data_IF_263053173625
#
_entry.id   IF_263053173625
#
_cell.length_a   1.000
_cell.length_b   1.000
_cell.length_c   1.000
_cell.angle_alpha   90.00
_cell.angle_beta   90.00
_cell.angle_gamma   90.00
#
_symmetry.space_group_name_H-M   'P 1'
#
loop_
_entity.id
_entity.type
_entity.pdbx_description
1 polymer ?
#
# COMPACT_ATOMS: atom_id res chain seq x y z
N UNK A 1 -36.07 -31.24 3.89
CA UNK A 1 -35.20 -29.98 3.60
C UNK A 1 -35.67 -28.77 2.26
N UNK A 2 -36.39 -27.22 2.98
CA UNK A 2 -35.99 -26.20 2.33
C UNK A 2 -35.38 -26.33 0.96
N UNK A 3 -35.59 -26.19 -0.18
CA UNK A 3 -34.95 -25.77 -0.65
C UNK A 3 -34.72 -24.56 -0.56
N UNK A 4 -33.77 -23.95 -0.34
CA UNK A 4 -33.10 -22.25 -0.17
C UNK A 4 -32.92 -21.47 -1.56
N UNK A 5 -34.34 -21.10 -1.81
CA UNK A 5 -34.36 -20.74 -3.35
C UNK A 5 -33.56 -18.90 -2.79
N UNK A 6 -32.10 -19.44 -3.76
CA UNK A 6 -31.24 -18.15 -3.54
C UNK A 6 -32.11 -17.31 -4.43
N UNK A 7 -32.94 -16.11 -4.39
CA UNK A 7 -33.24 -15.15 -4.80
C UNK A 7 -32.29 -14.93 -6.16
N UNK A 8 -33.45 -14.93 -7.33
CA UNK A 8 -32.39 -14.65 -8.38
C UNK A 8 -32.13 -12.93 -8.65
N UNK A 9 -31.20 -12.53 -8.23
CA UNK A 9 -29.77 -11.37 -8.25
C UNK A 9 -30.64 -10.38 -9.51
N UNK A 10 -30.87 -11.04 -10.45
CA UNK A 10 -31.17 -10.33 -11.88
C UNK A 10 -32.23 -9.78 -11.40
N UNK A 11 -33.27 -10.00 -10.78
CA UNK A 11 -34.41 -9.17 -10.79
C UNK A 11 -34.46 -7.87 -10.08
N UNK A 12 -35.36 -7.23 -10.22
CA UNK A 12 -35.42 -5.77 -10.17
C UNK A 12 -36.12 -6.10 -8.37
N UNK A 13 -37.14 -7.25 -8.10
CA UNK A 13 -37.75 -7.27 -6.74
C UNK A 13 -36.29 -7.65 -5.84
N UNK A 14 -35.30 -8.65 -6.37
CA UNK A 14 -33.98 -8.30 -5.10
C UNK A 14 -33.55 -7.39 -4.88
N UNK A 15 -33.11 -6.43 -5.44
CA UNK A 15 -32.49 -4.97 -4.86
C UNK A 15 -33.66 -3.81 -5.05
N UNK A 16 -34.69 -4.07 -4.88
CA UNK A 16 -35.78 -2.87 -4.82
C UNK A 16 -36.31 -3.54 -2.89
N UNK A 17 -35.39 -4.12 -2.56
CA UNK A 17 -35.86 -4.41 -1.10
C UNK A 17 -35.13 -3.17 0.13
N UNK A 18 -36.22 -2.80 1.15
CA UNK A 18 -35.06 -2.27 1.91
C UNK A 18 -34.20 -2.87 2.56
N UNK A 19 -33.75 -3.95 2.77
CA UNK A 19 -32.56 -4.43 3.03
C UNK A 19 -31.42 -4.22 2.33
N UNK A 20 -31.45 -3.65 1.07
CA UNK A 20 -30.33 -3.50 -0.16
C UNK A 20 -30.28 -1.91 0.43
N UNK A 21 -31.14 -0.94 0.41
CA UNK A 21 -31.18 0.00 0.66
C UNK A 21 -30.38 0.62 2.22
N UNK A 22 -30.14 -0.35 2.78
CA UNK A 22 -29.54 -0.02 4.10
C UNK A 22 -28.04 -1.03 4.05
N UNK A 23 -28.23 -1.72 3.19
CA UNK A 23 -26.41 -1.79 2.92
C UNK A 23 -25.80 -1.00 1.75
N UNK A 24 -27.14 -0.47 0.74
CA UNK A 24 -26.26 0.78 0.22
C UNK A 24 -25.93 1.84 1.00
N UNK A 25 -26.83 2.45 2.15
CA UNK A 25 -26.12 3.39 2.92
C UNK A 25 -25.29 3.25 3.67
N UNK A 26 -24.63 1.60 4.15
CA UNK A 26 -23.27 1.26 4.93
C UNK A 26 -22.02 1.11 3.61
N UNK A 27 -22.55 1.04 2.41
CA UNK A 27 -21.19 1.61 1.76
C UNK A 27 -21.13 2.55 1.03
N UNK A 28 -22.21 3.12 0.60
CA UNK A 28 -22.12 4.76 -0.26
C UNK A 28 -21.85 5.85 1.07
N UNK A 29 -22.31 5.49 2.09
CA UNK A 29 -21.98 6.58 3.61
C UNK A 29 -20.43 7.04 3.51
N UNK A 30 -19.98 5.74 4.03
CA UNK A 30 -18.48 5.84 4.36
C UNK A 30 -17.31 6.23 2.82
N UNK A 31 -17.98 5.81 1.64
CA UNK A 31 -17.23 6.37 0.54
C UNK A 31 -16.96 7.87 -0.06
N UNK A 32 -18.92 8.32 0.62
CA UNK A 32 -18.68 9.83 0.47
C UNK A 32 -17.71 10.43 1.10
N UNK A 33 -17.95 9.81 2.72
CA UNK A 33 -16.91 10.68 3.93
C UNK A 33 -15.29 10.36 2.88
N UNK A 34 -15.04 9.34 2.58
CA UNK A 34 -13.65 8.59 1.90
C UNK A 34 -12.96 10.01 0.97
N UNK A 35 -13.95 10.23 -0.16
CA UNK A 35 -13.85 11.34 -1.13
C UNK A 35 -13.77 12.85 -0.34
N UNK A 36 -14.71 13.30 0.48
CA UNK A 36 -14.60 14.19 0.77
C UNK A 36 -13.07 14.00 1.71
N UNK A 37 -12.71 13.55 2.59
CA UNK A 37 -12.00 13.62 3.35
C UNK A 37 -10.46 14.15 2.22
N UNK A 38 -10.34 12.91 1.60
CA UNK A 38 -8.94 12.85 0.71
C UNK A 38 -9.32 14.01 -0.30
N UNK A 39 -10.32 15.17 -0.72
CA UNK A 39 -10.37 16.07 -1.39
C UNK A 39 -10.00 17.31 -0.34
N UNK A 40 -10.27 17.38 0.94
CA UNK A 40 -10.32 18.24 2.05
C UNK A 40 -8.34 18.05 2.10
N UNK A 41 -7.96 17.21 2.80
CA UNK A 41 -6.38 16.65 3.34
C UNK A 41 -5.60 17.06 1.85
N UNK A 42 -5.99 16.54 0.60
CA UNK A 42 -4.98 16.49 -0.65
C UNK A 42 -5.18 17.63 -1.35
N UNK A 43 -6.19 18.41 -1.47
CA UNK A 43 -6.33 20.12 -1.81
C UNK A 43 -5.58 20.83 -0.80
N UNK A 44 -5.74 20.77 0.45
CA UNK A 44 -5.31 21.49 0.90
C UNK A 44 -3.84 21.63 1.09
N UNK A 45 -2.90 20.03 1.27
CA UNK A 45 -1.56 19.95 0.69
C UNK A 45 -0.95 21.17 -0.71
N UNK A 46 -2.25 21.12 -1.55
CA UNK A 46 -1.70 22.01 -2.73
C UNK A 46 -1.77 23.41 -2.62
N UNK A 47 -3.02 23.60 -2.05
CA UNK A 47 -2.61 25.02 -1.68
C UNK A 47 -2.07 25.58 -0.63
N UNK A 48 -1.44 25.12 -0.10
CA UNK A 48 0.00 25.51 0.75
C UNK A 48 1.16 25.15 0.50
N UNK A 49 1.24 24.37 -0.37
CA UNK A 49 2.56 24.23 -1.68
C UNK A 49 2.77 26.16 -2.50
N UNK A 50 1.44 26.65 -2.53
CA UNK A 50 1.69 28.35 -3.11
C UNK A 50 2.01 28.98 -1.90
N UNK A 51 2.25 29.13 -0.73
CA UNK A 51 2.51 29.79 0.20
C UNK A 51 3.55 29.62 0.87
N UNK A 52 4.84 29.98 0.44
CA UNK A 52 5.65 30.20 1.27
C UNK A 52 6.87 29.35 2.13
N UNK A 53 8.05 28.65 1.87
CA UNK A 53 9.42 28.78 2.50
C UNK A 53 9.52 27.65 3.60
N UNK A 54 8.88 26.88 4.15
CA UNK A 54 8.78 25.79 4.84
C UNK A 54 8.10 24.71 4.48
N UNK A 55 7.09 24.83 3.52
CA UNK A 55 6.60 22.98 2.95
C UNK A 55 7.36 22.54 1.28
N UNK A 56 8.14 23.83 1.14
CA UNK A 56 9.36 22.94 -0.40
C UNK A 56 10.28 22.14 0.76
N UNK A 57 11.12 22.05 1.58
CA UNK A 57 11.64 21.23 2.86
C UNK A 57 10.83 20.04 2.65
N UNK A 58 9.29 20.05 2.87
CA UNK A 58 9.07 18.60 3.24
C UNK A 58 8.52 17.82 1.89
N UNK A 59 7.94 18.88 0.64
CA UNK A 59 8.12 17.80 -0.29
C UNK A 59 9.27 17.14 -0.50
N UNK A 60 10.43 17.66 -0.58
CA UNK A 60 11.63 17.13 -1.11
C UNK A 60 12.27 15.92 -0.40
N UNK A 61 11.87 15.80 1.25
CA UNK A 61 11.33 14.62 1.85
C UNK A 61 10.80 13.75 1.29
N UNK A 62 9.73 13.80 0.82
CA UNK A 62 8.63 12.30 0.05
C UNK A 62 9.43 12.23 -1.20
N UNK A 63 9.94 13.10 -1.89
CA UNK A 63 10.66 12.37 -2.98
C UNK A 63 11.84 11.41 -3.02
N UNK A 64 12.34 11.49 -1.80
CA UNK A 64 13.54 10.61 -0.83
C UNK A 64 13.18 9.44 -0.20
N UNK A 65 12.02 9.51 0.12
CA UNK A 65 11.43 8.29 0.97
C UNK A 65 11.00 7.16 0.57
N UNK A 66 10.66 7.18 -0.59
CA UNK A 66 9.98 6.01 -1.40
C UNK A 66 11.11 4.80 -1.60
N UNK A 67 12.24 4.93 -2.01
CA UNK A 67 12.98 4.21 -2.30
C UNK A 67 14.70 4.28 -1.04
N UNK A 68 14.41 5.56 -0.35
CA UNK A 68 15.12 4.88 1.01
C UNK A 68 14.85 3.96 2.24
N UNK A 69 16.16 3.22 2.40
CA UNK A 69 15.53 2.48 3.60
C UNK A 69 15.34 3.51 4.51
N UNK A 70 14.84 2.97 6.21
CA UNK A 70 14.80 3.46 7.36
C UNK A 70 16.26 3.41 7.79
N UNK A 71 17.35 2.75 7.74
CA UNK A 71 18.63 3.16 8.10
C UNK A 71 19.64 3.50 7.34
N UNK A 72 20.58 4.93 7.78
CA UNK A 72 21.44 4.84 6.60
C UNK A 72 22.33 4.10 6.38
N UNK A 73 22.42 2.70 7.64
CA UNK A 73 23.36 1.39 7.21
C UNK A 73 22.83 1.04 5.91
N UNK A 74 21.95 0.37 5.98
CA UNK A 74 21.00 -0.28 5.16
C UNK A 74 21.43 0.25 3.63
N UNK A 75 22.30 -0.29 2.82
CA UNK A 75 22.44 0.21 1.20
C UNK A 75 21.24 0.12 0.80
N UNK A 76 20.58 1.09 -0.19
CA UNK A 76 19.07 1.30 -0.68
C UNK A 76 19.24 -0.26 -1.89
N UNK A 77 19.98 -0.61 -2.21
CA UNK A 77 20.64 -1.72 -3.10
C UNK A 77 19.29 -3.08 -1.78
N UNK A 78 19.78 -3.37 -0.80
CA UNK A 78 19.12 -4.18 0.02
C UNK A 78 17.60 -4.09 -0.07
N UNK A 79 17.05 -2.89 0.01
CA UNK A 79 15.84 -2.66 -0.21
C UNK A 79 14.76 -2.77 -1.36
N UNK A 80 15.50 -2.52 -2.95
CA UNK A 80 15.15 -2.90 -4.00
C UNK A 80 15.89 -4.20 -4.47
N UNK A 81 15.89 -5.41 -4.04
CA UNK A 81 16.76 -6.93 -4.10
C UNK A 81 15.63 -7.27 -3.30
N UNK A 82 15.07 -6.69 -2.16
CA UNK A 82 14.07 -7.52 -1.12
C UNK A 82 12.48 -7.36 -2.50
N UNK A 83 12.40 -6.10 -2.44
CA UNK A 83 10.81 -5.86 -3.59
C UNK A 83 10.91 -6.19 -4.94
N UNK A 84 12.01 -6.46 -5.38
CA UNK A 84 12.46 -7.15 -6.80
C UNK A 84 12.18 -8.78 -6.62
N UNK A 85 12.70 -9.43 -5.34
CA UNK A 85 11.99 -10.62 -4.75
C UNK A 85 10.79 -11.05 -4.44
N UNK A 86 10.38 -9.65 -3.86
CA UNK A 86 8.80 -9.89 -2.87
C UNK A 86 7.86 -10.38 -4.58
N UNK A 87 8.56 -9.25 -6.13
CA UNK A 87 7.40 -8.95 -6.51
C UNK A 87 7.23 -10.16 -7.42
N UNK A 88 8.75 -11.03 -7.65
CA UNK A 88 8.46 -12.46 -8.38
C UNK A 88 7.83 -13.14 -7.82
N UNK A 89 8.34 -13.64 -6.16
CA UNK A 89 6.92 -14.38 -5.88
C UNK A 89 5.85 -14.29 -5.70
N UNK A 90 5.22 -13.18 -5.33
CA UNK A 90 3.58 -12.98 -5.29
C UNK A 90 3.25 -12.80 -6.61
N UNK A 91 3.71 -12.60 -7.96
CA UNK A 91 3.81 -12.52 -9.01
C UNK A 91 3.84 -14.00 -9.71
N UNK A 92 4.37 -15.29 -9.36
CA UNK A 92 4.61 -16.28 -9.52
C UNK A 92 3.45 -17.29 -8.92
N UNK A 93 3.37 -16.63 -7.53
CA UNK A 93 1.99 -17.40 -6.46
C UNK A 93 0.73 -16.70 -7.63
N UNK A 94 0.58 -15.42 -7.77
CA UNK A 94 -0.65 -15.15 -8.60
C UNK A 94 -0.81 -16.28 -9.77
N UNK A 95 0.14 -16.23 -10.92
CA UNK A 95 -0.17 -17.11 -11.68
C UNK A 95 -0.32 -18.42 -11.65
N UNK A 96 0.30 -18.76 -10.81
CA UNK A 96 0.14 -20.82 -10.43
C UNK A 96 -1.66 -20.60 -9.70
N UNK A 97 -2.39 -19.34 -9.21
CA UNK A 97 -3.46 -19.66 -8.40
C UNK A 97 -4.25 -19.72 -9.90
N UNK A 98 -4.15 -18.61 -10.19
CA UNK A 98 -5.03 -18.81 -11.70
C UNK A 98 -5.12 -20.01 -12.98
N UNK A 99 -3.46 -20.50 -12.49
CA UNK A 99 -3.47 -21.58 -13.65
C UNK A 99 -3.98 -22.69 -13.12
N UNK A 100 -4.03 -22.84 -11.53
CA UNK A 100 -4.84 -24.31 -11.12
C UNK A 100 -6.40 -24.34 -10.56
N UNK A 101 -6.64 -23.23 -10.45
CA UNK A 101 -8.09 -23.19 -10.26
C UNK A 101 -8.92 -22.02 -11.24
N UNK A 102 -8.59 -21.52 -12.14
CA UNK A 102 -8.97 -20.29 -13.04
C UNK A 102 -9.61 -19.10 -13.11
N UNK A 103 -9.70 -18.56 -14.06
CA UNK A 103 -9.61 -16.84 -13.87
C UNK A 103 -10.97 -16.43 -13.11
N UNK A 104 -11.88 -17.73 -12.93
CA UNK A 104 -13.26 -16.83 -11.65
C UNK A 104 -12.59 -16.59 -10.17
N UNK A 105 -10.75 -17.35 -9.88
CA UNK A 105 -10.81 -17.31 -8.41
C UNK A 105 -10.47 -14.85 -8.33
N UNK A 106 -10.13 -14.23 -9.65
CA UNK A 106 -10.16 -13.02 -9.10
C UNK A 106 -11.38 -12.10 -9.07
N UNK A 107 -12.55 -12.84 -9.17
CA UNK A 107 -14.12 -12.66 -8.52
C UNK A 107 -13.54 -12.34 -6.85
N UNK A 108 -12.81 -12.89 -6.43
CA UNK A 108 -12.46 -12.77 -4.57
C UNK A 108 -11.71 -11.95 -4.52
N UNK A 109 -12.03 -11.01 -3.24
CA UNK A 109 -11.96 -9.34 -2.83
C UNK A 109 -9.90 -10.22 -2.34
N UNK A 110 -10.10 -11.45 -2.02
CA UNK A 110 -8.71 -11.64 -1.03
C UNK A 110 -8.02 -11.66 -2.44
N UNK A 111 -8.09 -12.03 -3.84
CA UNK A 111 -7.13 -12.07 -4.74
C UNK A 111 -7.25 -10.32 -5.58
N UNK A 112 -8.28 -9.81 -5.07
CA UNK A 112 -7.97 -8.08 -5.58
C UNK A 112 -6.74 -7.42 -4.40
N UNK A 113 -6.93 -8.07 -3.11
CA UNK A 113 -5.76 -8.23 -2.40
C UNK A 113 -4.45 -8.01 -2.71
N UNK A 114 -4.31 -9.26 -3.20
CA UNK A 114 -2.98 -10.06 -3.41
C UNK A 114 -2.45 -9.38 -4.69
N UNK A 115 -3.67 -9.30 -5.50
CA UNK A 115 -2.97 -8.64 -6.73
C UNK A 115 -2.78 -6.95 -6.26
N UNK A 116 -3.10 -6.49 -5.78
CA UNK A 116 -2.77 -4.79 -4.91
C UNK A 116 -1.49 -4.64 -4.65
N UNK A 117 -1.31 -6.22 -3.81
CA UNK A 117 0.01 -6.06 -2.94
C UNK A 117 1.31 -6.28 -4.26
N UNK A 118 1.00 -7.02 -5.26
CA UNK A 118 1.74 -7.53 -6.22
C UNK A 118 1.87 -6.07 -7.09
N UNK A 119 0.57 -5.03 -7.54
CA UNK A 119 1.54 -3.64 -8.03
C UNK A 119 1.94 -3.23 -7.14
N UNK A 120 1.67 -2.99 -5.99
CA UNK A 120 2.75 -1.95 -4.98
C UNK A 120 4.06 -2.65 -4.97
N UNK A 121 4.51 -3.82 -4.66
CA UNK A 121 6.14 -4.22 -4.75
C UNK A 121 6.15 -4.27 -6.22
N UNK A 122 5.48 -4.14 -7.60
CA UNK A 122 6.25 -3.82 -9.09
C UNK A 122 6.04 -2.54 -9.57
N UNK A 123 5.51 -1.88 -8.64
CA UNK A 123 5.85 -0.38 -8.74
C UNK A 123 6.65 0.26 -7.86
N UNK A 124 6.97 -0.27 -6.39
CA UNK A 124 8.05 0.06 -5.68
C UNK A 124 9.67 -0.50 -6.34
N UNK A 125 9.82 -1.54 -6.84
CA UNK A 125 10.65 -2.18 -7.62
C UNK A 125 11.33 -1.06 -8.60
N UNK A 126 10.30 -0.68 -9.70
CA UNK A 126 10.73 0.76 -10.02
C UNK A 126 11.30 1.41 -9.36
N UNK A 127 10.30 2.46 -8.79
CA UNK A 127 10.51 3.19 -8.20
C UNK A 127 12.38 3.46 -7.35
N UNK A 128 12.43 2.64 -6.88
CA UNK A 128 13.55 1.88 -6.39
C UNK A 128 14.88 1.71 -6.93
N UNK A 129 14.49 1.50 -8.34
CA UNK A 129 15.29 1.11 -9.46
C UNK A 129 15.91 2.25 -10.20
N UNK A 130 14.77 3.55 -9.85
CA UNK A 130 15.06 4.57 -10.54
C UNK A 130 15.94 5.50 -9.81
N UNK A 131 15.55 5.51 -8.09
CA UNK A 131 16.14 6.03 -7.30
C UNK A 131 17.58 5.54 -6.46
N UNK A 132 18.02 4.48 -7.33
CA UNK A 132 19.36 3.98 -6.84
C UNK A 132 20.09 4.37 -8.63
N UNK A 133 19.12 4.34 -9.77
CA UNK A 133 20.06 4.93 -10.80
C UNK A 133 20.55 6.48 -10.68
N UNK A 134 19.96 7.23 -10.23
CA UNK A 134 20.04 8.37 -9.93
C UNK A 134 20.97 8.78 -8.49
N UNK A 135 20.98 7.93 -7.63
CA UNK A 135 22.42 8.19 -6.52
C UNK A 135 23.42 7.53 -7.02
N UNK A 136 23.93 6.74 -8.15
CA UNK A 136 24.65 6.27 -8.89
C UNK A 136 25.44 7.64 -9.71
N UNK A 137 24.37 7.83 -10.87
CA UNK A 137 24.53 8.89 -11.30
C UNK A 137 25.25 10.04 -10.99
N UNK A 138 24.66 10.29 -9.66
CA UNK A 138 25.48 11.69 -8.91
C UNK A 138 26.73 11.30 -8.12
N UNK A 139 26.72 10.14 -7.77
CA UNK A 139 27.90 9.34 -7.41
C UNK A 139 29.17 9.54 -8.21
N UNK A 140 28.87 8.80 -9.37
CA UNK A 140 29.71 8.82 -10.63
C UNK A 140 30.12 9.51 -11.26
N UNK A 141 29.20 10.99 -11.37
CA UNK A 141 29.49 13.02 -11.84
C UNK A 141 30.40 13.67 -11.00
N UNK A 142 30.30 12.99 -9.55
CA UNK A 142 31.31 13.48 -7.91
C UNK A 142 32.23 13.31 -8.56
N UNK A 143 32.58 11.50 -8.66
CA UNK A 143 33.55 11.15 -9.24
C UNK A 143 34.98 11.42 -10.06
N UNK A 144 33.93 11.94 -11.24
CA UNK A 144 35.00 12.32 -12.68
C UNK A 144 34.89 14.08 -12.64
N UNK A 145 34.07 14.46 -11.47
CA UNK A 145 34.91 15.62 -11.34
C UNK A 145 36.05 16.06 -10.39
N UNK A 146 36.27 15.10 -9.50
CA UNK A 146 37.37 15.29 -8.36
C UNK A 146 38.72 14.74 -9.10
N UNK A 147 38.75 14.17 -10.70
CA UNK A 147 40.19 13.89 -11.23
C UNK A 147 41.00 14.96 -11.88
N UNK A 148 40.32 15.66 -11.63
CA UNK A 148 40.75 17.65 -12.15
C UNK A 148 41.07 18.45 -11.14
N UNK A 149 41.10 18.19 -10.28
CA UNK A 149 41.80 19.19 -9.10
C UNK A 149 42.90 18.87 -8.41
N UNK A 150 44.24 19.23 -8.93
CA UNK A 150 45.75 18.77 -8.57
C UNK A 150 46.00 18.20 -7.93
N UNK A 151 46.93 17.26 -8.32
CA UNK A 151 47.67 15.94 -7.30
C UNK A 151 48.61 16.61 -6.52
N UNK A 152 48.56 17.83 -6.34
CA UNK A 152 49.67 18.33 -5.22
C UNK A 152 48.95 19.32 -3.90
N UNK A 153 48.32 18.20 -2.94
CA UNK A 153 48.11 18.66 -1.72
C UNK A 153 47.75 17.25 -0.43
N UNK A 154 48.90 17.09 -0.19
CA UNK A 154 48.45 15.98 0.89
C UNK A 154 47.77 16.31 2.13
N UNK A 155 46.92 16.19 2.78
CA UNK A 155 46.37 16.62 3.69
C UNK A 155 44.68 15.55 4.60
N UNK A 156 45.11 15.03 5.18
CA UNK A 156 43.57 13.97 6.06
C UNK A 156 42.78 14.75 5.95
N UNK A 157 41.67 14.34 4.70
CA UNK A 157 40.44 15.19 4.79
C UNK A 157 39.63 14.21 5.55
N UNK A 158 38.61 14.79 6.90
CA UNK A 158 38.28 14.03 7.24
C UNK A 158 37.34 13.58 6.94
N UNK A 159 36.45 12.47 7.11
CA UNK A 159 35.21 11.21 6.09
C UNK A 159 33.76 12.76 6.76
N UNK A 160 33.89 12.94 7.84
CA UNK A 160 32.65 14.25 8.27
C UNK A 160 32.15 15.88 7.18
N UNK A 161 33.59 15.60 6.75
CA UNK A 161 34.04 16.85 5.40
C UNK A 161 33.25 16.36 3.88
N UNK A 162 33.58 15.13 4.10
CA UNK A 162 33.03 14.38 2.39
C UNK A 162 31.30 14.66 2.62
N UNK A 163 31.36 14.02 3.72
CA UNK A 163 29.40 14.04 4.09
C UNK A 163 29.14 14.85 4.24
N UNK A 164 29.36 16.14 4.41
CA UNK A 164 28.82 17.87 4.70
C UNK A 164 28.53 18.22 3.50
N UNK A 165 30.08 18.14 2.26
CA UNK A 165 29.90 18.45 1.61
C UNK A 165 28.85 17.75 0.63
N UNK A 166 28.76 16.23 0.47
CA UNK A 166 28.02 15.39 -0.20
C UNK A 166 26.61 15.87 0.35
N UNK A 167 26.02 16.13 0.93
CA UNK A 167 25.08 16.70 2.04
C UNK A 167 24.68 18.48 0.96
N UNK A 168 25.49 19.25 1.19
CA UNK A 168 25.46 20.79 0.56
C UNK A 168 25.33 20.60 -1.05
N UNK A 169 26.05 19.52 -1.63
CA UNK A 169 25.50 19.96 -2.72
C UNK A 169 24.74 18.89 -3.33
N UNK A 170 24.12 17.92 -2.46
CA UNK A 170 22.69 17.44 -3.37
C UNK A 170 21.51 18.20 -3.30
N UNK A 171 21.44 19.13 -1.64
CA UNK A 171 20.51 20.22 -1.75
C UNK A 171 20.98 21.16 -2.71
N UNK A 172 22.31 21.52 -3.78
CA UNK A 172 21.95 22.39 -4.58
C UNK A 172 21.92 21.50 -5.84
N UNK A 173 21.81 20.40 -6.23
CA UNK A 173 21.79 20.02 -7.60
C UNK A 173 20.38 19.65 -7.37
N UNK A 174 19.27 19.14 -6.45
CA UNK A 174 17.92 19.49 -6.13
C UNK A 174 17.21 20.37 -6.94
N UNK A 175 18.33 21.57 -6.23
CA UNK A 175 17.12 22.99 -6.48
C UNK A 175 17.76 23.37 -7.63
N UNK A 176 19.07 22.47 -8.46
CA UNK A 176 19.19 22.88 -10.67
C UNK A 176 18.38 22.07 -11.23
N UNK A 177 17.92 20.74 -10.53
CA UNK A 177 16.93 19.79 -11.00
C UNK A 177 15.36 20.67 -10.90
N UNK A 178 14.85 21.35 -9.77
CA UNK A 178 13.77 22.71 -9.78
C UNK A 178 13.64 22.68 -11.07
N UNK A 179 14.76 24.09 -11.45
CA UNK A 179 14.54 24.64 -12.70
C UNK A 179 14.81 24.06 -13.86
N UNK A 180 14.37 22.70 -14.20
CA UNK A 180 14.26 21.75 -15.19
C UNK A 180 13.25 20.64 -15.09
N UNK A 181 11.83 21.44 -15.20
CA UNK A 181 10.57 20.94 -15.84
C UNK A 181 10.19 19.62 -15.47
N UNK A 182 10.73 18.42 -14.96
CA UNK A 182 10.96 17.38 -14.36
C UNK A 182 10.16 16.47 -13.18
N UNK A 183 9.80 17.45 -12.34
CA UNK A 183 9.75 17.49 -11.47
C UNK A 183 8.18 16.96 -10.48
N UNK A 184 6.91 17.55 -11.31
CA UNK A 184 5.95 17.18 -11.21
C UNK A 184 5.50 15.66 -11.09
N UNK A 185 6.25 14.79 -12.19
CA UNK A 185 5.62 13.50 -12.63
C UNK A 185 6.31 12.44 -11.27
N UNK A 186 7.46 12.88 -10.35
CA UNK A 186 7.88 12.53 -9.48
C UNK A 186 7.20 12.54 -8.30
N UNK A 187 7.01 13.25 -7.89
CA UNK A 187 6.05 13.70 -6.61
C UNK A 187 4.65 13.02 -7.08
N UNK A 188 3.93 13.03 -8.07
CA UNK A 188 3.06 11.97 -7.83
C UNK A 188 3.08 10.81 -8.08
N UNK A 189 4.17 10.23 -8.40
CA UNK A 189 4.31 8.44 -8.32
C UNK A 189 5.16 8.15 -7.18
N UNK A 190 5.54 9.16 -6.24
CA UNK A 190 5.80 9.18 -4.59
C UNK A 190 4.69 8.65 -4.26
N UNK A 191 3.92 9.61 -4.28
CA UNK A 191 2.43 9.75 -3.38
C UNK A 191 1.36 8.92 -4.10
N UNK A 192 1.54 8.20 -5.29
CA UNK A 192 0.51 6.95 -5.48
C UNK A 192 1.24 6.05 -4.91
N UNK A 193 2.78 5.71 -4.98
CA UNK A 193 3.03 4.58 -3.91
C UNK A 193 2.70 4.38 -2.64
N UNK A 194 2.51 6.00 -1.89
CA UNK A 194 2.50 5.71 -0.70
C UNK A 194 0.85 5.46 -0.63
N UNK A 195 0.40 6.04 -1.47
CA UNK A 195 -1.16 5.39 -1.39
C UNK A 195 -1.40 3.78 -1.20
N UNK A 196 -1.04 3.40 -2.57
CA UNK A 196 -1.21 2.20 -2.64
C UNK A 196 -0.96 1.13 -1.67
N UNK A 197 0.81 1.53 -0.71
CA UNK A 197 0.88 1.17 0.30
C UNK A 197 -0.27 0.95 1.43
N UNK A 198 -0.65 2.41 1.83
CA UNK A 198 -1.87 2.19 2.80
C UNK A 198 -2.92 1.63 2.43
N UNK A 199 -3.09 1.55 0.91
CA UNK A 199 -4.61 0.80 0.51
C UNK A 199 -4.17 -0.83 0.63
N UNK A 200 -2.71 -0.89 0.54
CA UNK A 200 -2.35 -2.34 0.72
C UNK A 200 -2.71 -3.20 1.98
N UNK A 201 -2.16 -2.03 3.18
CA UNK A 201 -2.04 -2.39 4.51
C UNK A 201 -3.35 -2.51 4.82
N UNK A 202 -3.85 -2.07 4.50
CA UNK A 202 -5.65 -2.05 5.53
C UNK A 202 -5.93 -3.19 4.67
N UNK A 203 -6.10 -3.65 3.11
CA UNK A 203 -6.55 -4.45 2.70
C UNK A 203 -6.07 -6.01 3.29
N UNK A 204 -4.40 -6.13 3.36
CA UNK A 204 -3.95 -7.18 3.46
C UNK A 204 -4.41 -7.21 5.29
N UNK A 205 -4.01 -6.56 6.22
CA UNK A 205 -4.36 -6.40 7.59
C UNK A 205 -6.22 -6.87 7.61
N UNK A 206 -7.19 -6.45 6.71
CA UNK A 206 -8.34 -6.96 7.16
C UNK A 206 -8.32 -8.66 6.30
N UNK A 207 -8.41 -8.63 5.28
CA UNK A 207 -8.37 -10.48 4.65
C UNK A 207 -7.45 -11.22 5.79
N UNK A 208 -6.30 -11.36 6.29
CA UNK A 208 -5.61 -12.11 6.54
C UNK A 208 -5.92 -12.19 8.07
N UNK A 209 -6.63 -10.96 8.73
CA UNK A 209 -6.90 -10.95 10.16
C UNK A 209 -8.24 -12.13 10.00
N UNK A 210 -9.39 -11.31 9.10
CA UNK A 210 -10.45 -12.89 9.05
C UNK A 210 -9.71 -13.95 8.62
N UNK A 211 -9.28 -14.42 7.66
CA UNK A 211 -8.51 -15.06 7.15
C UNK A 211 -7.90 -16.17 8.52
N UNK A 212 -7.05 -15.84 9.40
CA UNK A 212 -6.51 -16.19 10.52
C UNK A 212 -6.91 -16.89 11.83
N UNK A 213 -7.73 -15.71 12.09
CA UNK A 213 -8.78 -15.61 13.24
C UNK A 213 -10.10 -16.52 13.16
N UNK A 214 -10.47 -16.37 12.08
CA UNK A 214 -12.25 -16.64 11.54
C UNK A 214 -12.29 -18.16 10.98
N UNK A 215 -11.72 -18.04 10.14
CA UNK A 215 -11.59 -18.55 8.42
C UNK A 215 -10.63 -20.02 9.28
N UNK A 216 -9.50 -19.69 9.62
CA UNK A 216 -8.33 -20.64 9.42
C UNK A 216 -8.92 -21.98 11.15
N UNK A 217 -8.83 -21.44 12.24
CA UNK A 217 -9.47 -22.13 13.03
C UNK A 217 -10.78 -22.72 12.57
N UNK A 218 -11.80 -22.15 12.04
CA UNK A 218 -12.88 -23.15 11.49
C UNK A 218 -12.93 -24.54 10.62
N UNK A 219 -11.38 -24.74 9.72
CA UNK A 219 -11.28 -25.13 8.86
C UNK A 219 -10.35 -26.43 9.31
N UNK A 220 -9.35 -25.64 10.10
CA UNK A 220 -8.88 -26.89 11.27
C UNK A 220 -9.55 -27.51 12.08
N UNK A 221 -10.87 -27.06 13.08
CA UNK A 221 -11.74 -28.06 13.78
C UNK A 221 -12.06 -29.01 13.35
N UNK A 222 -12.34 -28.79 11.67
CA UNK A 222 -13.63 -29.39 10.65
C UNK A 222 -12.83 -30.50 9.76
N UNK A 223 -12.12 -30.77 10.23
CA UNK A 223 -10.89 -31.72 9.52
C UNK A 223 -11.29 -31.13 7.87
N UNK A 224 -11.19 -29.96 7.53
CA UNK A 224 -11.32 -29.64 6.09
C UNK A 224 -9.86 -29.30 5.35
N UNK A 225 -9.96 -30.12 4.20
CA UNK A 225 -8.50 -29.50 3.61
C UNK A 225 -8.03 -28.29 3.20
N UNK A 226 -6.84 -27.84 3.92
CA UNK A 226 -6.69 -26.81 3.87
C UNK A 226 -5.58 -26.73 2.26
N UNK A 227 -6.12 -25.38 1.65
CA UNK A 227 -5.37 -25.60 0.24
C UNK A 227 -4.41 -24.45 0.76
N UNK A 228 -3.34 -25.27 0.13
CA UNK A 228 -1.86 -24.69 0.31
C UNK A 228 -1.87 -23.33 -0.36
N UNK A 229 -2.29 -23.13 -1.52
CA UNK A 229 -1.91 -22.10 -2.28
C UNK A 229 -2.81 -20.59 -1.66
N UNK A 230 -4.01 -20.83 -0.94
CA UNK A 230 -5.06 -20.19 -0.14
C UNK A 230 -3.63 -19.86 1.34
N UNK A 231 -3.40 -20.54 2.24
CA UNK A 231 -2.64 -20.33 2.92
C UNK A 231 -1.05 -19.75 2.60
N UNK A 232 -0.32 -20.23 1.49
CA UNK A 232 0.31 -19.22 0.77
C UNK A 232 0.26 -17.47 1.03
N UNK A 233 -0.58 -17.66 0.09
CA UNK A 233 -1.25 -16.14 -0.30
C UNK A 233 -0.99 -15.06 0.84
N UNK A 234 -1.75 -15.69 1.85
CA UNK A 234 -2.08 -14.95 3.16
C UNK A 234 -0.76 -14.49 3.80
N UNK A 235 0.05 -15.96 4.02
CA UNK A 235 1.42 -15.71 4.41
C UNK A 235 2.09 -14.76 4.25
N UNK A 236 2.12 -15.25 2.74
CA UNK A 236 2.85 -14.41 1.89
C UNK A 236 2.83 -13.03 1.80
N UNK A 237 1.65 -12.60 1.35
CA UNK A 237 1.35 -10.87 1.34
C UNK A 237 1.76 -10.46 3.02
N UNK A 238 1.43 -10.27 4.59
CA UNK A 238 1.88 -10.39 5.55
C UNK A 238 3.07 -10.06 5.39
N UNK A 239 3.86 -11.39 5.27
CA UNK A 239 5.33 -11.34 5.71
C UNK A 239 5.95 -9.99 3.97
N UNK A 240 5.65 -10.38 3.50
CA UNK A 240 6.49 -9.15 2.28
C UNK A 240 6.05 -8.22 2.68
N UNK A 241 5.07 -7.54 2.55
CA UNK A 241 4.47 -6.42 3.25
C UNK A 241 4.98 -5.36 4.56
N UNK A 242 4.86 -6.60 5.98
CA UNK A 242 5.63 -6.20 6.76
C UNK A 242 7.06 -6.36 6.69
N UNK A 243 7.60 -6.96 6.09
CA UNK A 243 8.83 -7.10 5.61
C UNK A 243 9.34 -5.58 4.79
N UNK A 244 8.54 -4.92 3.71
CA UNK A 244 9.03 -3.79 3.00
C UNK A 244 8.55 -2.76 4.45
N UNK A 245 7.33 -3.05 5.06
CA UNK A 245 6.80 -2.01 5.99
C UNK A 245 8.28 -1.68 7.08
N UNK A 246 8.97 -3.00 7.67
CA UNK A 246 10.25 -2.90 8.30
C UNK A 246 11.32 -2.16 7.60
N UNK A 247 11.43 -2.04 6.58
CA UNK A 247 13.01 -1.84 5.91
C UNK A 247 12.75 0.22 5.01
N UNK A 248 11.17 0.32 4.59
CA UNK A 248 11.02 1.26 4.28
C UNK A 248 10.56 2.46 5.01
N UNK A 249 10.77 3.79 4.87
CA UNK A 249 10.78 4.85 5.52
C UNK A 249 9.32 5.65 5.70
N UNK A 250 8.49 4.96 4.72
CA UNK A 250 6.89 5.57 4.21
C UNK A 250 6.08 6.08 5.21
N UNK A 251 5.97 7.14 5.29
CA UNK A 251 4.78 7.92 6.08
C UNK A 251 3.26 7.04 6.31
N UNK A 252 3.05 7.29 7.02
CA UNK A 252 1.42 6.47 8.13
C UNK A 252 0.58 7.06 8.08
N UNK A 253 0.26 8.48 7.37
CA UNK A 253 -1.03 9.24 7.94
C UNK A 253 -2.17 8.86 8.05
N UNK A 254 -3.57 9.09 8.58
CA UNK A 254 -4.52 8.45 9.65
C UNK A 254 -5.39 8.70 8.39
N UNK A 255 -5.61 9.78 7.74
CA UNK A 255 -6.81 10.21 6.69
C UNK A 255 -6.91 9.45 5.46
N UNK A 256 -5.70 8.71 5.15
CA UNK A 256 -5.50 8.28 4.11
C UNK A 256 -5.84 6.83 4.10
N UNK A 257 -6.78 6.04 5.34
CA UNK A 257 -7.52 5.13 5.41
C UNK A 257 -8.89 5.38 4.69
N UNK A 258 -9.08 6.53 4.30
CA UNK A 258 -10.23 6.78 2.76
C UNK A 258 -9.89 6.08 1.74
N UNK A 259 -8.65 5.72 1.01
CA UNK A 259 -8.11 4.73 0.19
C UNK A 259 -8.44 3.73 0.16
N UNK A 260 -8.11 3.53 1.31
CA UNK A 260 -8.84 1.66 1.97
C UNK A 260 -10.03 1.40 1.59
N UNK A 261 -10.69 2.20 2.23
CA UNK A 261 -12.47 2.41 2.41
C UNK A 261 -12.91 2.23 0.59
N UNK A 262 -12.11 3.26 0.32
CA UNK A 262 -12.62 3.37 -1.54
C UNK A 262 -12.33 2.24 -2.11
N UNK A 263 -11.61 1.31 -1.73
CA UNK A 263 -10.84 0.06 -2.29
C UNK A 263 -12.28 -1.10 -2.22
N UNK A 264 -12.22 -1.06 -0.66
CA UNK A 264 -13.59 -1.93 -0.71
C UNK A 264 -14.36 -1.79 -1.09
N UNK A 265 -15.24 -0.98 -1.21
CA UNK A 265 -16.52 0.15 -1.53
C UNK A 265 -16.13 -0.12 -3.18
N UNK A 266 -15.70 -0.06 -3.97
CA UNK A 266 -15.12 -0.42 -5.00
C UNK A 266 -15.66 -1.97 -5.40
N UNK A 267 -14.96 -2.61 -5.04
CA UNK A 267 -14.77 -4.00 -4.73
C UNK A 267 -16.50 -4.40 -4.60
N UNK A 268 -16.87 -4.39 -3.52
CA UNK A 268 -18.68 -4.60 -3.73
C UNK A 268 -19.23 -4.01 -4.57
N UNK A 269 -19.17 -2.81 -4.98
CA UNK A 269 -20.15 -2.33 -6.38
C UNK A 269 -19.81 -2.85 -7.54
N UNK A 270 -18.21 -3.28 -7.82
CA UNK A 270 -18.17 -4.24 -8.66
C UNK A 270 -19.06 -5.99 -8.67
N UNK A 271 -18.73 -6.10 -7.52
CA UNK A 271 -19.51 -7.39 -7.11
C UNK A 271 -21.32 -6.84 -7.17
N UNK A 272 -21.64 -6.09 -7.15
CA UNK A 272 -23.31 -5.72 -7.30
C UNK A 272 -23.79 -5.67 -8.68
N UNK A 273 -22.57 -4.87 -9.42
CA UNK A 273 -22.82 -4.73 -11.63
C UNK A 273 -23.18 -5.98 -11.60
N UNK A 274 -22.08 -7.08 -11.29
CA UNK A 274 -21.79 -8.55 -11.89
C UNK A 274 -23.16 -9.48 -11.44
N UNK A 275 -23.92 -8.99 -10.03
CA UNK A 275 -24.66 -9.93 -9.75
C UNK A 275 -25.97 -9.18 -10.40
N UNK A 276 -26.01 -8.32 -10.76
CA UNK A 276 -27.13 -7.77 -11.29
C UNK A 276 -27.42 -7.88 -12.83
N UNK A 277 -26.56 -8.27 -13.63
CA UNK A 277 -26.48 -8.40 -15.30
C UNK A 277 -26.54 -9.74 -15.38
N UNK A 278 -25.44 -10.45 -14.56
CA UNK A 278 -25.10 -11.92 -15.15
C UNK A 278 -25.98 -12.88 -13.73
N UNK A 279 -26.80 -13.79 -14.42
CA UNK A 279 -27.73 -14.39 -14.32
C UNK A 279 -26.95 -15.88 -13.56
N UNK A 280 -27.44 -16.49 -12.80
CA UNK A 280 -26.58 -17.57 -12.09
C UNK A 280 -25.03 -17.54 -11.31
N UNK A 281 -24.49 -16.29 -11.57
CA UNK A 281 -23.61 -16.00 -10.68
C UNK A 281 -23.29 -16.45 -9.13
N UNK A 282 -23.03 -17.04 -8.43
CA UNK A 282 -22.61 -17.33 -6.87
C UNK A 282 -21.97 -16.40 -6.52
N UNK A 283 -22.43 -15.35 -5.13
CA UNK A 283 -21.86 -14.86 -5.02
C UNK A 283 -20.60 -15.28 -3.93
N UNK A 284 -19.38 -14.50 -4.14
CA UNK A 284 -18.06 -14.96 -4.03
C UNK A 284 -18.18 -15.39 -2.23
N UNK A 285 -18.40 -14.27 -1.66
CA UNK A 285 -18.54 -14.58 0.31
C UNK A 285 -20.20 -14.64 0.33
N UNK A 286 -20.66 -15.55 1.11
CA UNK A 286 -22.05 -15.39 1.39
C UNK A 286 -22.45 -13.86 2.33
N UNK A 287 -21.39 -13.05 2.70
CA UNK A 287 -21.40 -11.92 3.70
C UNK A 287 -22.17 -10.60 2.50
N UNK A 288 -22.04 -11.02 1.54
CA UNK A 288 -22.49 -9.99 0.26
C UNK A 288 -23.62 -10.23 -0.24
N UNK A 289 -24.01 -11.67 0.00
CA UNK A 289 -25.50 -11.58 -0.44
C UNK A 289 -26.75 -10.82 0.63
N UNK A 290 -27.60 -9.83 -0.56
CA UNK A 290 -28.38 -9.22 0.03
C UNK A 290 -29.81 -9.73 0.56
N UNK A 291 -29.91 -11.36 0.13
CA UNK A 291 -31.21 -11.66 0.43
C UNK A 291 -31.45 -12.04 1.59
N UNK A 292 -30.07 -12.24 2.77
CA UNK A 292 -30.05 -12.79 4.04
C UNK A 292 -30.84 -11.73 4.47
N UNK A 293 -30.89 -12.34 5.81
CA UNK A 293 -32.03 -11.37 6.93
C UNK A 293 -30.88 -10.83 7.80
N UNK A 294 -29.50 -11.31 7.50
CA UNK A 294 -28.40 -9.81 8.79
C UNK A 294 -27.40 -9.49 8.04
N UNK A 295 -28.08 -9.38 6.45
CA UNK A 295 -27.29 -8.31 5.26
C UNK A 295 -26.67 -7.11 5.68
N UNK A 296 -27.63 -6.30 6.06
CA UNK A 296 -27.28 -4.73 6.72
C UNK A 296 -26.03 -4.97 8.03
N UNK A 297 -26.71 -5.93 8.66
CA UNK A 297 -25.57 -6.42 10.05
C UNK A 297 -24.06 -6.45 9.09
N UNK A 298 -24.01 -7.75 8.31
CA UNK A 298 -22.44 -7.94 8.11
C UNK A 298 -21.55 -6.52 7.03
N UNK A 299 -22.80 -5.68 6.52
CA UNK A 299 -22.36 -4.45 5.75
C UNK A 299 -21.64 -3.51 6.91
N UNK A 300 -22.18 -3.53 7.68
CA UNK A 300 -22.10 -2.78 8.84
C UNK A 300 -20.63 -3.04 9.83
N UNK A 301 -20.54 -4.64 9.53
CA UNK A 301 -19.34 -4.91 10.43
C UNK A 301 -18.21 -4.95 9.48
N UNK A 302 -18.43 -4.99 8.22
CA UNK A 302 -17.40 -4.95 7.31
C UNK A 302 -16.59 -3.21 7.34
N UNK A 303 -17.83 -2.71 7.29
CA UNK A 303 -17.69 -1.31 6.90
C UNK A 303 -16.90 -0.41 8.76
N UNK A 304 -17.45 -0.82 9.87
CA UNK A 304 -16.39 -0.61 10.74
C UNK A 304 -15.32 -1.52 10.81
N UNK A 305 -15.03 -2.59 10.92
CA UNK A 305 -13.63 -3.45 10.42
C UNK A 305 -12.82 -2.57 9.62
N UNK A 306 -12.84 -2.03 9.09
CA UNK A 306 -11.76 -0.88 8.44
C UNK A 306 -11.06 -0.22 9.48
N UNK A 307 -11.53 0.53 10.12
CA UNK A 307 -11.04 1.38 11.72
C UNK A 307 -10.17 0.32 12.31
N UNK A 308 -10.11 -0.62 12.88
CA UNK A 308 -9.32 -1.67 13.48
C UNK A 308 -8.48 -1.89 12.82
N UNK A 309 -8.30 -2.65 11.65
CA UNK A 309 -7.67 -3.05 10.62
C UNK A 309 -6.46 -1.88 10.31
N UNK A 310 -6.96 -0.76 10.05
CA UNK A 310 -5.78 0.24 9.38
C UNK A 310 -4.98 0.72 10.69
N UNK A 311 -5.95 0.99 11.99
CA UNK A 311 -5.65 1.26 13.08
C UNK A 311 -4.14 0.13 13.75
N UNK A 312 -4.61 -1.00 13.63
CA UNK A 312 -3.60 -1.56 13.50
C UNK A 312 -1.98 -2.03 13.02
N UNK A 313 -2.01 -1.50 12.09
CA UNK A 313 -0.94 -1.12 11.01
C UNK A 313 -0.56 -0.16 11.42
N UNK A 314 -1.28 0.88 11.82
CA UNK A 314 -0.70 1.94 12.16
C UNK A 314 -0.33 2.00 13.72
N UNK A 315 -0.30 1.38 14.18
CA UNK A 315 0.39 0.70 15.61
C UNK A 315 1.49 0.03 15.42
N UNK A 316 1.69 -1.04 14.38
CA UNK A 316 3.33 -1.42 13.97
C UNK A 316 3.70 -0.39 13.69
N UNK A 317 3.37 0.54 12.46
CA UNK A 317 4.58 1.72 12.05
C UNK A 317 5.26 2.59 13.02
N UNK A 318 3.90 3.29 14.14
CA UNK A 318 4.12 4.02 15.06
C UNK A 318 5.41 2.95 15.95
N UNK A 319 5.32 2.11 16.35
CA UNK A 319 5.82 0.89 17.15
C UNK A 319 7.15 0.83 16.60
N UNK A 320 7.56 0.24 15.59
CA UNK A 320 8.59 0.29 14.53
C UNK A 320 9.44 1.86 14.52
N UNK A 321 8.52 2.86 14.37
CA UNK A 321 9.23 4.17 14.26
C UNK A 321 9.57 4.75 15.93
N UNK A 322 9.33 4.09 16.65
CA UNK A 322 9.58 4.05 18.42
C UNK A 322 10.67 3.17 18.60
N UNK A 323 10.85 2.25 17.68
CA UNK A 323 11.82 0.81 18.15
C UNK A 323 13.64 1.43 17.72
N UNK A 324 12.88 2.13 16.40
CA UNK A 324 14.31 2.54 15.53
C UNK A 324 14.97 3.60 15.76
N UNK A 325 14.04 4.71 16.81
CA UNK A 325 14.48 5.89 16.81
C UNK A 325 15.27 5.84 18.40
N UNK A 326 14.86 4.48 18.94
CA UNK A 326 15.66 4.23 20.35
C UNK A 326 16.58 3.75 20.35
N UNK A 327 16.71 2.26 19.44
CA UNK A 327 18.12 1.12 19.29
C UNK A 327 18.99 1.99 18.03
N UNK A 328 18.36 2.57 17.26
CA UNK A 328 19.10 3.70 16.50
C UNK A 328 20.02 5.03 15.91
N UNK A 329 19.49 5.36 16.94
CA UNK A 329 19.55 7.14 17.42
C UNK A 329 20.21 7.97 16.23
N UNK A 330 21.71 7.47 15.84
CA UNK A 330 22.43 8.10 14.72
C UNK A 330 22.34 7.60 13.15
N UNK A 331 21.50 6.57 13.47
CA UNK A 331 21.57 6.02 11.97
C UNK A 331 19.68 6.16 11.58
N UNK A 332 18.72 6.01 12.53
CA UNK A 332 17.54 6.16 11.71
C UNK A 332 17.65 7.54 11.01
N UNK A 333 16.50 7.37 10.26
CA UNK A 333 16.29 8.53 9.00
C UNK A 333 14.78 8.83 8.55
N UNK A 334 13.66 8.29 9.63
CA UNK A 334 13.06 8.64 9.62
C UNK A 334 11.92 9.71 10.30
N UNK A 335 10.86 10.37 9.92
CA UNK A 335 10.39 11.69 10.71
C UNK A 335 10.61 11.25 12.19
N UNK A 336 11.12 12.58 12.74
CA UNK A 336 11.36 12.71 14.45
C UNK A 336 9.81 14.01 14.59
#
# INVERSE_FOLDING_TARGET
>A
MRILVTSDATTLSYWLNWRVLICAIWVLGPMFIAIYVIWKYERSDHTASEKGTQQERIGLFYDGEAWRPCLKEIHPFWLLAFRVVAFFLLLGTLVSDVVVHGADILYYYTQWTFLLVTVYFGFGSLLSTYGCYQHYKMCKAFNGHDVGIDAEQGLYVPLTYKETTYKVRVEKDLNFQEKNGNLPNADILSRAFQVIFQMSAGAVMLTDCVYWFIIFPFLTIKDYDLNALTFLTHSLNAIVLLGDATLNSLPYPWFRISYFILWTGVYVIFQWVIHAFVPLLWWPYPILDLSGPYAPLWYLVVALMHIPCYGAFALIMKFKHFLLSRLFPQSYQGLR
#
